data_IF_894522161175
#
_entry.id   IF_894522161175
#
_cell.length_a   1.000
_cell.length_b   1.000
_cell.length_c   1.000
_cell.angle_alpha   90.00
_cell.angle_beta   90.00
_cell.angle_gamma   90.00
#
_symmetry.space_group_name_H-M   'P 1'
#
loop_
_entity.id
_entity.type
_entity.pdbx_description
1 polymer ?
#
# COMPACT_ATOMS: atom_id res chain seq x y z
N UNK A 1 -7.32 17.84 -12.96
CA UNK A 1 -6.65 18.37 -11.76
C UNK A 1 -6.72 17.34 -10.94
N UNK A 2 -5.49 16.92 -10.90
CA UNK A 2 -5.17 16.13 -9.65
C UNK A 2 -4.58 16.37 -7.90
N UNK A 3 -5.60 16.29 -7.29
CA UNK A 3 -5.61 16.80 -5.68
C UNK A 3 -4.63 16.23 -4.92
N UNK A 4 -3.12 16.20 -5.14
CA UNK A 4 -2.41 15.91 -4.29
C UNK A 4 -2.55 16.17 -2.90
N UNK A 5 -2.98 15.44 -1.96
CA UNK A 5 -3.35 15.63 -0.40
C UNK A 5 -2.46 15.21 0.37
N UNK A 6 -2.06 15.61 1.20
CA UNK A 6 -1.06 15.77 2.64
C UNK A 6 -1.94 14.48 3.23
N UNK A 7 -1.16 13.52 3.20
CA UNK A 7 -1.65 12.37 3.72
C UNK A 7 -0.56 11.98 4.39
N UNK A 8 -0.70 11.23 5.76
CA UNK A 8 0.30 10.14 6.80
C UNK A 8 0.98 9.93 5.63
N UNK A 9 2.19 9.60 5.56
CA UNK A 9 3.25 8.59 4.81
C UNK A 9 3.32 7.77 4.98
N UNK A 10 3.16 7.13 5.90
CA UNK A 10 2.06 5.71 5.69
C UNK A 10 0.75 4.83 4.46
N UNK A 11 0.39 6.50 4.49
CA UNK A 11 -0.71 6.04 3.32
C UNK A 11 -0.63 7.31 2.07
N UNK A 12 -1.35 6.53 0.81
CA UNK A 12 -1.23 7.59 -0.34
C UNK A 12 -2.90 7.43 -0.79
N UNK A 13 -3.07 8.20 -1.84
CA UNK A 13 -4.80 8.25 -2.07
C UNK A 13 -4.61 7.96 -3.36
N UNK A 14 -6.31 7.74 -4.29
CA UNK A 14 -6.04 7.47 -5.78
C UNK A 14 -5.08 8.47 -6.51
N UNK A 15 -5.13 9.64 -5.99
CA UNK A 15 -4.68 10.98 -7.26
C UNK A 15 -2.84 10.33 -6.84
N UNK A 16 -2.44 9.95 -6.09
CA UNK A 16 -1.07 10.11 -5.81
C UNK A 16 -0.57 8.79 -6.58
N UNK A 17 -1.60 7.42 -6.23
CA UNK A 17 -1.55 6.10 -6.84
C UNK A 17 -1.40 6.74 -8.98
N UNK A 18 -2.14 7.45 -9.08
CA UNK A 18 -2.29 8.04 -10.64
C UNK A 18 -1.36 8.54 -11.02
N UNK A 19 -0.72 9.73 -9.97
CA UNK A 19 0.53 10.28 -10.28
C UNK A 19 1.34 9.36 -10.12
N UNK A 20 1.99 8.56 -9.48
CA UNK A 20 3.06 7.29 -9.39
C UNK A 20 3.00 6.53 -10.32
N UNK A 21 1.99 6.15 -11.15
CA UNK A 21 2.01 4.79 -12.16
C UNK A 21 1.57 5.81 -13.69
N UNK A 22 1.11 7.25 -13.55
CA UNK A 22 0.56 7.71 -15.00
C UNK A 22 -0.27 7.06 -15.38
N UNK A 23 -1.38 6.83 -14.59
CA UNK A 23 -2.81 6.27 -14.97
C UNK A 23 -4.02 7.12 -14.92
N UNK A 24 -4.75 6.38 -15.56
CA UNK A 24 -6.28 7.59 -15.00
C UNK A 24 -7.06 6.73 -13.85
N UNK A 25 -7.78 7.60 -13.29
CA UNK A 25 -8.62 7.21 -11.86
C UNK A 25 -9.38 5.88 -12.14
N UNK A 26 -10.05 5.57 -13.87
CA UNK A 26 -10.71 4.35 -13.67
C UNK A 26 -9.81 3.29 -13.55
N UNK A 27 -8.60 3.05 -14.15
CA UNK A 27 -7.31 2.33 -13.99
C UNK A 27 -7.28 1.78 -13.14
N UNK A 28 -7.00 2.65 -12.14
CA UNK A 28 -7.07 2.42 -10.55
C UNK A 28 -8.14 1.68 -10.13
N UNK A 29 -9.62 1.96 -10.15
CA UNK A 29 -10.88 1.47 -9.74
C UNK A 29 -10.38 -0.49 -10.16
N UNK A 30 -10.29 -0.02 -11.87
CA UNK A 30 -10.43 -1.79 -12.41
C UNK A 30 -8.71 -2.81 -11.76
N UNK A 31 -8.11 -1.84 -11.28
CA UNK A 31 -7.15 -2.62 -10.43
C UNK A 31 -7.30 -3.08 -9.46
N UNK A 32 -8.11 -2.05 -8.51
CA UNK A 32 -8.88 -2.54 -7.12
C UNK A 32 -9.79 -3.67 -7.72
N UNK A 33 -10.43 -3.34 -8.66
CA UNK A 33 -11.40 -4.72 -8.84
C UNK A 33 -10.88 -6.22 -9.22
N UNK A 34 -9.90 -6.08 -9.88
CA UNK A 34 -8.96 -7.03 -10.31
C UNK A 34 -7.95 -7.55 -9.48
N UNK A 35 -8.38 -7.19 -8.35
CA UNK A 35 -7.18 -7.40 -6.88
C UNK A 35 -5.69 -7.48 -7.44
N UNK A 36 -5.16 -6.56 -8.00
CA UNK A 36 -3.88 -5.94 -7.79
C UNK A 36 -3.41 -4.90 -7.22
N UNK A 37 -4.22 -4.16 -6.84
CA UNK A 37 -4.39 -2.99 -5.54
C UNK A 37 -4.71 -3.57 -4.54
N UNK A 38 -4.69 -3.23 -3.14
CA UNK A 38 -5.15 -3.24 -1.79
C UNK A 38 -6.75 -2.25 -1.94
N UNK A 39 -7.36 -3.24 -1.25
CA UNK A 39 -9.02 -3.01 -1.14
C UNK A 39 -8.54 -1.71 -0.93
N UNK A 40 -9.40 -0.34 -1.29
CA UNK A 40 -9.04 1.24 -0.45
C UNK A 40 -10.04 1.55 0.92
N UNK A 41 -9.45 1.54 1.71
CA UNK A 41 -9.99 2.08 3.01
C UNK A 41 -10.88 3.25 2.52
N UNK A 42 -12.28 3.58 2.54
CA UNK A 42 -12.91 4.68 2.63
C UNK A 42 -12.51 5.84 3.84
N UNK A 43 -11.78 6.96 3.81
CA UNK A 43 -12.26 8.10 4.72
C UNK A 43 -12.26 8.78 4.70
N UNK A 44 -13.32 9.74 6.05
CA UNK A 44 -13.78 10.91 5.45
C UNK A 44 -13.42 11.62 6.54
N UNK A 45 -12.88 12.90 6.04
CA UNK A 45 -12.10 13.89 6.94
C UNK A 45 -13.03 15.14 7.21
N UNK A 46 -14.12 14.79 6.83
CA UNK A 46 -15.05 15.91 7.25
C UNK A 46 -14.90 16.85 6.55
N UNK A 47 -15.24 18.33 6.63
CA UNK A 47 -15.68 19.09 5.80
C UNK A 47 -14.39 20.30 6.58
N UNK A 48 -13.24 20.78 5.49
CA UNK A 48 -13.50 20.69 3.98
C UNK A 48 -12.65 19.60 3.37
N UNK A 49 -12.37 18.73 4.13
CA UNK A 49 -11.64 17.37 3.73
C UNK A 49 -12.61 16.08 2.45
N UNK A 50 -13.56 16.55 3.12
CA UNK A 50 -14.65 15.22 1.82
C UNK A 50 -13.87 13.89 2.54
N UNK A 51 -14.98 12.83 1.51
CA UNK A 51 -14.87 11.31 1.57
C UNK A 51 -13.93 11.09 0.33
N UNK A 52 -12.91 10.51 0.94
CA UNK A 52 -11.57 10.04 -0.54
C UNK A 52 -11.24 8.51 0.35
N UNK A 53 -10.79 7.72 -0.94
CA UNK A 53 -10.02 6.69 -0.66
C UNK A 53 -8.75 6.68 -0.31
N UNK A 54 -8.12 5.99 1.02
CA UNK A 54 -7.01 5.97 1.45
C UNK A 54 -6.13 4.30 0.93
N UNK A 55 -5.23 4.35 0.41
CA UNK A 55 -4.38 3.09 0.29
C UNK A 55 -3.17 2.87 1.33
N UNK A 56 -2.55 2.18 1.78
CA UNK A 56 -1.28 1.97 2.47
C UNK A 56 -0.05 2.28 1.29
N UNK A 57 0.40 2.82 1.89
CA UNK A 57 1.90 3.41 0.89
C UNK A 57 2.67 2.70 -0.10
N UNK A 58 2.75 1.37 0.28
CA UNK A 58 3.36 0.42 -0.89
C UNK A 58 2.51 0.21 -2.03
N UNK A 59 1.41 0.70 -2.10
CA UNK A 59 0.00 0.75 -3.15
C UNK A 59 0.59 1.50 -4.45
N UNK A 60 1.35 2.63 -3.84
CA UNK A 60 1.80 3.42 -5.12
C UNK A 60 3.34 2.55 -5.84
N UNK A 61 3.79 2.38 -5.04
CA UNK A 61 5.46 1.46 -5.24
C UNK A 61 4.37 -0.04 -6.33
N UNK A 62 3.95 -0.27 -6.11
CA UNK A 62 2.84 -1.84 -6.71
C UNK A 62 2.25 -0.97 -7.86
N UNK A 63 1.52 0.00 -8.09
CA UNK A 63 0.89 0.58 -9.11
C UNK A 63 1.94 0.83 -10.33
N UNK A 64 3.19 1.30 -9.54
CA UNK A 64 4.35 1.85 -10.53
C UNK A 64 4.89 0.51 -11.24
N UNK A 65 5.04 -0.68 -10.59
CA UNK A 65 5.75 -1.68 -11.05
C UNK A 65 4.21 -2.51 -12.14
N UNK A 66 3.66 -2.41 -11.97
CA UNK A 66 1.92 -2.79 -12.59
C UNK A 66 2.57 -1.92 -13.84
N UNK A 67 2.48 -0.62 -14.03
CA UNK A 67 2.55 0.25 -15.07
C UNK A 67 3.92 -0.13 -15.79
N UNK A 68 5.02 -0.09 -15.40
CA UNK A 68 6.62 -0.79 -15.98
C UNK A 68 6.08 -2.21 -16.64
N UNK A 69 5.76 -2.71 -16.01
CA UNK A 69 5.25 -4.11 -16.48
C UNK A 69 4.51 -3.99 -17.94
N UNK A 70 3.57 -3.88 -17.75
CA UNK A 70 2.22 -3.55 -18.41
C UNK A 70 2.66 -2.52 -20.06
N UNK A 71 3.83 -1.28 -19.59
CA UNK A 71 4.61 -0.89 -20.84
C UNK A 71 5.83 -1.73 -21.41
N UNK A 72 6.54 -2.67 -20.62
CA UNK A 72 7.20 -3.68 -21.16
C UNK A 72 6.27 -5.16 -22.18
N UNK A 73 5.43 -4.70 -21.98
CA UNK A 73 3.85 -5.56 -22.88
C UNK A 73 3.97 -7.09 -21.94
N UNK A 74 3.73 -7.12 -21.00
CA UNK A 74 3.46 -7.88 -20.25
C UNK A 74 1.71 -7.85 -19.91
N UNK A 75 1.22 -9.19 -20.39
CA UNK A 75 -0.46 -9.01 -20.05
C UNK A 75 -0.83 -9.34 -18.93
N UNK A 76 -1.78 -9.02 -18.31
CA UNK A 76 -2.65 -8.85 -16.88
C UNK A 76 -2.13 -9.80 -16.03
N UNK A 77 -2.60 -11.16 -17.14
CA UNK A 77 -1.95 -12.37 -16.08
C UNK A 77 -0.81 -12.89 -15.42
N UNK A 78 0.56 -12.35 -16.45
CA UNK A 78 1.62 -12.63 -15.85
C UNK A 78 1.92 -11.52 -14.44
N UNK A 79 1.45 -10.43 -14.83
CA UNK A 79 1.56 -9.31 -13.66
C UNK A 79 0.84 -9.94 -12.51
N UNK A 80 -0.55 -11.04 -12.82
CA UNK A 80 -0.81 -11.28 -11.67
C UNK A 80 0.36 -12.47 -10.76
N UNK A 81 0.85 -13.10 -11.52
CA UNK A 81 2.04 -14.03 -11.35
C UNK A 81 3.04 -13.23 -10.10
N UNK A 82 3.48 -12.70 -10.62
CA UNK A 82 4.52 -12.23 -10.72
C UNK A 82 3.99 -11.23 -9.30
N UNK A 83 2.78 -10.73 -8.83
CA UNK A 83 2.25 -9.95 -7.85
C UNK A 83 2.03 -10.71 -6.78
N UNK A 84 1.42 -12.00 -6.96
CA UNK A 84 1.32 -13.02 -6.02
C UNK A 84 2.82 -13.85 -5.46
N UNK A 85 3.67 -13.92 -6.10
CA UNK A 85 5.08 -14.00 -5.55
C UNK A 85 5.23 -13.33 -4.50
N UNK A 86 5.42 -11.94 -4.93
CA UNK A 86 5.77 -10.47 -4.06
C UNK A 86 4.73 -10.48 -3.13
N UNK A 87 3.46 -10.44 -3.26
CA UNK A 87 2.23 -10.51 -1.47
C UNK A 87 2.80 -11.94 -0.66
N UNK A 88 2.83 -13.32 -1.25
CA UNK A 88 3.46 -14.27 -0.52
C UNK A 88 5.09 -13.68 0.17
N UNK A 89 5.86 -13.28 0.18
CA UNK A 89 6.75 -12.84 0.51
C UNK A 89 6.83 -11.60 1.36
N UNK A 90 5.95 -10.77 1.20
CA UNK A 90 5.69 -9.29 1.85
C UNK A 90 4.92 -9.71 2.69
N UNK A 91 4.04 -10.98 2.72
CA UNK A 91 3.01 -11.51 3.84
C UNK A 91 3.79 -12.36 4.73
N UNK A 92 4.90 -13.07 4.47
CA UNK A 92 6.42 -13.35 5.08
C UNK A 92 7.01 -12.82 5.65
N UNK A 93 7.04 -11.90 5.55
CA UNK A 93 7.95 -10.76 6.23
C UNK A 93 7.12 -10.46 7.01
N UNK A 94 5.66 -9.87 6.94
CA UNK A 94 4.33 -9.17 7.97
C UNK A 94 4.69 -10.19 8.95
N UNK A 95 4.25 -11.56 8.44
CA UNK A 95 3.87 -12.40 9.63
C UNK A 95 6.22 -12.66 10.54
N UNK A 96 6.76 -12.48 9.73
CA UNK A 96 8.20 -12.15 10.86
C UNK A 96 8.39 -10.88 11.62
N UNK A 97 7.92 -10.00 10.90
CA UNK A 97 7.42 -8.86 11.80
C UNK A 97 6.49 -8.61 12.64
N UNK A 98 4.98 -9.44 12.65
CA UNK A 98 4.33 -9.90 13.42
C UNK A 98 4.62 -10.90 14.59
N UNK A 99 5.60 -11.50 14.67
CA UNK A 99 6.38 -12.72 15.59
C UNK A 99 6.71 -11.09 16.89
N UNK A 100 5.95 -11.72 18.10
CA UNK A 100 6.21 -10.07 19.41
C UNK A 100 7.91 -10.59 19.28
N UNK A 101 8.36 -9.27 18.92
CA UNK A 101 9.90 -9.35 19.82
C UNK A 101 9.19 -9.71 21.15
N UNK A 102 10.06 -10.63 22.21
CA UNK A 102 9.89 -10.85 23.30
C UNK A 102 10.34 -9.67 23.87
N UNK A 103 9.86 -9.19 24.97
CA UNK A 103 9.99 -7.58 25.20
C UNK A 103 11.20 -7.94 26.46
N UNK A 104 11.95 -6.55 25.91
CA UNK A 104 13.33 -6.26 26.54
C UNK A 104 13.34 -6.99 27.94
N UNK A 105 14.01 -7.87 28.14
CA UNK A 105 13.89 -8.16 29.74
C UNK A 105 14.38 -7.06 30.66
N UNK A 106 13.22 -7.03 31.82
CA UNK A 106 13.03 -6.26 32.78
C UNK A 106 14.33 -5.80 33.52
N UNK A 107 15.44 -5.20 32.93
CA UNK A 107 16.37 -4.86 34.23
C UNK A 107 15.70 -4.76 35.43
N UNK A 108 16.02 -5.82 36.26
CA UNK A 108 15.95 -5.84 38.03
C UNK A 108 16.95 -4.73 38.37
N UNK A 109 16.41 -3.48 38.34
CA UNK A 109 17.27 -2.25 39.57
C UNK A 109 17.14 -2.81 40.77
N UNK A 110 17.32 -3.83 40.63
CA UNK A 110 17.74 -4.52 42.49
C UNK A 110 17.53 -3.19 43.48
N UNK A 111 16.69 -2.95 44.14
CA UNK A 111 16.28 -2.16 45.84
C UNK A 111 17.33 -2.77 46.42
N UNK A 112 18.34 -2.52 46.79
CA UNK A 112 19.15 -2.23 48.35
C UNK A 112 20.17 -1.18 48.48
N UNK A 113 19.89 -0.63 49.52
CA UNK A 113 19.37 -0.45 51.02
C UNK A 113 19.73 0.83 51.45
#
# INVERSE_FOLDING_TARGET
MTITRSLDPAFVSTDDIMAAAGIARRTVAVWVEMGFLPAPLKVSLGQPGGVFNRFPAHAAERARFIAAKRAAGFTYDEVRAMLAEMDAQEARKAKAAARPQPPPAARKSGRRR
#
